data_IF_958429762344
#
_entry.id   IF_958429762344
#
_cell.length_a   1.000
_cell.length_b   1.000
_cell.length_c   1.000
_cell.angle_alpha   90.00
_cell.angle_beta   90.00
_cell.angle_gamma   90.00
#
_symmetry.space_group_name_H-M   'P 1'
#
loop_
_entity.id
_entity.type
_entity.pdbx_description
1 polymer ?
#
# COMPACT_ATOMS: atom_id res chain seq x y z
N UNK A 1 -18.64 -1.69 6.14
CA UNK A 1 -17.90 -1.51 5.24
C UNK A 1 -18.72 -0.60 4.69
N UNK A 2 -18.79 0.72 4.48
CA UNK A 2 -18.96 1.27 3.49
C UNK A 2 -18.13 1.44 2.13
N UNK A 3 -18.49 1.21 0.98
CA UNK A 3 -17.77 1.42 -0.19
C UNK A 3 -17.74 3.06 -0.79
N UNK A 4 -16.70 3.64 -0.27
CA UNK A 4 -16.68 5.02 -0.86
C UNK A 4 -15.35 5.10 -1.80
N UNK A 5 -16.17 5.47 -3.45
CA UNK A 5 -15.37 5.78 -4.73
C UNK A 5 -14.28 6.30 -4.40
N UNK A 6 -14.10 7.52 -3.88
CA UNK A 6 -13.05 8.24 -3.57
C UNK A 6 -12.32 7.49 -3.11
N UNK A 7 -11.89 7.16 -2.16
CA UNK A 7 -10.76 5.97 -1.40
C UNK A 7 -10.74 4.63 -2.28
N UNK A 8 -11.67 4.31 -3.34
CA UNK A 8 -11.18 3.03 -3.94
C UNK A 8 -10.41 3.65 -4.70
N UNK A 9 -10.64 4.94 -5.89
CA UNK A 9 -9.79 5.43 -6.68
C UNK A 9 -8.47 5.66 -6.01
N UNK A 10 -8.44 6.87 -5.15
CA UNK A 10 -6.89 6.57 -4.61
C UNK A 10 -6.09 5.21 -4.27
N UNK A 11 -6.82 4.33 -3.72
CA UNK A 11 -6.43 3.28 -3.59
C UNK A 11 -6.00 2.37 -4.64
N UNK A 12 -6.70 2.43 -6.03
CA UNK A 12 -6.00 2.43 -6.90
C UNK A 12 -4.90 2.96 -8.03
N UNK A 13 -4.68 4.15 -7.70
CA UNK A 13 -3.42 5.37 -7.91
C UNK A 13 -2.68 4.50 -7.06
N UNK A 14 -2.54 4.12 -5.89
CA UNK A 14 -1.38 3.69 -5.02
C UNK A 14 -1.28 2.48 -5.44
N UNK A 15 -1.69 1.25 -5.86
CA UNK A 15 -1.71 -0.22 -6.34
C UNK A 15 -0.97 0.32 -7.95
N UNK A 16 -1.27 1.45 -9.43
CA UNK A 16 -0.59 1.46 -10.24
C UNK A 16 0.93 2.36 -10.00
N UNK A 17 1.06 3.03 -8.83
CA UNK A 17 1.97 3.13 -8.19
C UNK A 17 3.01 2.44 -7.79
N UNK A 18 2.37 1.29 -6.98
CA UNK A 18 3.22 0.06 -6.67
C UNK A 18 3.75 -0.71 -7.74
N UNK A 19 3.09 -1.23 -8.67
CA UNK A 19 2.90 -2.17 -9.75
C UNK A 19 3.92 -1.26 -10.79
N UNK A 20 4.05 0.18 -10.85
CA UNK A 20 5.22 0.88 -11.28
C UNK A 20 6.47 0.33 -10.58
N UNK A 21 6.43 0.75 -9.86
CA UNK A 21 7.70 0.60 -8.65
C UNK A 21 8.35 -0.81 -8.95
N UNK A 22 7.00 -1.97 -9.07
CA UNK A 22 8.00 -3.21 -8.77
C UNK A 22 8.11 -3.58 -10.62
N UNK A 23 8.16 -3.02 -11.63
CA UNK A 23 8.20 -3.05 -12.64
C UNK A 23 9.52 -2.38 -13.27
N UNK A 24 9.87 -1.11 -12.72
CA UNK A 24 10.87 -0.44 -12.98
C UNK A 24 11.57 -0.25 -11.76
N UNK A 25 11.53 -1.38 -10.94
CA UNK A 25 12.84 -1.16 -9.46
C UNK A 25 14.20 -0.92 -9.56
N UNK A 26 14.53 -1.08 -10.81
CA UNK A 26 16.35 -1.03 -11.32
C UNK A 26 16.33 0.73 -11.13
N UNK A 27 15.71 1.25 -12.27
CA UNK A 27 15.42 2.65 -12.81
C UNK A 27 15.52 2.95 -11.00
N UNK A 28 14.84 2.57 -10.86
CA UNK A 28 14.05 3.75 -9.28
C UNK A 28 15.14 3.37 -8.72
N UNK A 29 15.89 2.66 -8.25
CA UNK A 29 17.10 2.25 -7.34
C UNK A 29 18.30 3.09 -7.88
N UNK A 30 18.61 2.79 -9.36
CA UNK A 30 19.63 3.49 -9.99
C UNK A 30 20.26 5.04 -9.80
N UNK A 31 18.45 5.59 -10.24
CA UNK A 31 18.23 7.05 -10.10
C UNK A 31 18.12 7.54 -8.77
N UNK A 32 17.25 7.14 -8.02
CA UNK A 32 16.33 7.57 -6.78
C UNK A 32 17.18 7.60 -5.46
N UNK A 33 18.02 5.79 -5.30
CA UNK A 33 18.47 5.13 -4.47
C UNK A 33 19.87 5.12 -3.91
N UNK A 34 20.56 5.74 -5.13
CA UNK A 34 21.89 5.74 -5.62
C UNK A 34 22.94 4.61 -4.82
N UNK A 35 22.37 3.70 -5.30
CA UNK A 35 22.99 2.20 -4.41
C UNK A 35 22.52 1.65 -3.13
N UNK A 36 22.03 2.91 -2.29
CA UNK A 36 22.23 2.86 -0.50
C UNK A 36 20.74 1.49 -0.39
N UNK A 37 19.90 1.13 -0.81
CA UNK A 37 19.08 -0.09 -1.01
C UNK A 37 19.12 -1.20 -1.91
N UNK A 38 19.36 -2.23 -1.91
CA UNK A 38 19.35 -3.73 -2.91
C UNK A 38 18.26 -3.40 -3.20
N UNK A 39 18.53 -3.70 -4.46
CA UNK A 39 17.23 -3.81 -5.78
C UNK A 39 15.81 -4.64 -5.43
N UNK A 40 16.76 -5.63 -4.70
CA UNK A 40 15.59 -6.73 -4.14
C UNK A 40 14.77 -5.94 -2.96
N UNK A 41 14.87 -5.18 -2.24
CA UNK A 41 14.25 -4.28 -1.27
C UNK A 41 13.16 -3.36 -2.22
N UNK A 42 13.36 -2.37 -2.89
CA UNK A 42 13.18 -1.81 -3.84
C UNK A 42 12.18 -2.44 -4.80
N UNK A 43 12.13 -3.48 -5.19
CA UNK A 43 11.38 -4.45 -5.62
C UNK A 43 9.83 -4.90 -4.36
N UNK A 44 10.89 -5.11 -3.33
CA UNK A 44 9.36 -5.82 -1.68
C UNK A 44 8.59 -4.53 -1.37
N UNK A 45 9.63 -3.37 -1.62
CA UNK A 45 8.42 -1.98 -1.27
C UNK A 45 7.80 -1.96 -2.21
N UNK A 46 7.94 -2.02 -3.46
CA UNK A 46 6.89 -1.90 -4.90
C UNK A 46 5.69 -2.74 -4.23
N UNK A 47 5.78 -4.23 -4.00
CA UNK A 47 4.72 -5.42 -3.69
C UNK A 47 3.65 -4.58 -2.32
N UNK A 48 4.94 -4.46 -1.55
CA UNK A 48 4.26 -3.91 -0.67
C UNK A 48 3.38 -2.86 -0.39
N UNK A 49 3.85 -1.41 -1.20
CA UNK A 49 3.27 -0.62 -1.90
C UNK A 49 1.40 -1.11 -2.56
N UNK A 50 1.49 -1.74 -3.46
CA UNK A 50 0.82 -2.57 -4.39
C UNK A 50 -0.31 -3.20 -3.12
N UNK A 51 -0.15 -4.23 -2.20
CA UNK A 51 -0.81 -4.70 -1.03
C UNK A 51 -1.49 -3.90 -0.69
N UNK A 52 -1.24 -2.95 -0.22
CA UNK A 52 -1.63 -1.86 0.33
C UNK A 52 -2.63 -0.73 -0.03
N UNK A 53 -2.19 -0.87 -1.47
CA UNK A 53 -3.02 0.09 -2.12
C UNK A 53 -3.88 -0.62 -2.57
N UNK A 54 -4.29 -2.34 -2.42
CA UNK A 54 -5.37 -2.71 -2.59
C UNK A 54 -5.87 -3.07 -1.45
N UNK A 55 -5.89 -2.65 -0.40
CA UNK A 55 -6.49 -3.15 1.28
C UNK A 55 -7.21 -1.43 1.76
N UNK A 56 -6.18 -0.12 0.91
CA UNK A 56 -6.67 0.88 1.08
C UNK A 56 -7.90 0.80 0.19
N UNK A 57 -8.07 0.81 -1.13
CA UNK A 57 -9.02 0.56 -1.97
C UNK A 57 -10.00 0.38 -1.46
N UNK A 58 -10.25 -0.66 -0.33
CA UNK A 58 -11.50 -1.40 -0.27
C UNK A 58 -12.01 -1.46 1.32
N UNK A 59 -11.47 -0.46 1.74
CA UNK A 59 -11.13 0.30 3.60
C UNK A 59 -11.05 -0.54 4.27
N UNK A 60 -9.84 -2.01 3.96
CA UNK A 60 -9.72 -3.02 4.73
C UNK A 60 -9.40 -2.57 5.87
N UNK A 61 -8.22 -0.98 5.74
CA UNK A 61 -7.14 -1.21 6.86
C UNK A 61 -8.02 -0.63 7.94
N UNK A 62 -8.91 0.89 7.49
CA UNK A 62 -9.84 0.99 8.20
C UNK A 62 -10.91 0.63 8.79
N UNK A 63 -11.29 -0.74 8.79
CA UNK A 63 -11.80 -1.97 9.20
C UNK A 63 -11.55 -2.81 10.01
N UNK A 64 -9.85 -3.03 9.55
CA UNK A 64 -9.22 -3.92 10.81
C UNK A 64 -8.66 -3.12 11.89
N UNK A 65 -8.57 -1.76 11.78
CA UNK A 65 -8.33 -1.04 12.86
C UNK A 65 -9.14 -0.52 13.78
N UNK A 66 -10.99 -0.36 13.19
CA UNK A 66 -11.96 -0.42 14.26
C UNK A 66 -11.94 -1.95 15.16
N UNK A 67 -11.76 -3.31 14.16
CA UNK A 67 -12.17 -4.42 14.58
C UNK A 67 -11.19 -4.96 16.15
N UNK A 68 -9.95 -4.16 15.77
CA UNK A 68 -8.83 -3.94 16.70
C UNK A 68 -9.28 -2.98 17.86
N UNK A 69 -9.16 -2.20 17.99
CA UNK A 69 -9.83 -0.90 19.10
C UNK A 69 -11.19 -1.66 19.09
N UNK A 70 -12.16 -2.15 19.06
CA UNK A 70 -13.60 -3.28 19.84
C UNK A 70 -13.03 -4.58 20.16
N UNK A 71 -12.14 -4.82 19.90
CA UNK A 71 -11.38 -6.48 20.79
C UNK A 71 -11.00 -5.78 22.17
N UNK A 72 -10.45 -4.75 22.11
CA UNK A 72 -9.46 -4.26 23.64
C UNK A 72 -10.64 -2.89 23.99
N UNK A 73 -11.47 -2.47 23.61
CA UNK A 73 -12.35 -1.58 24.39
C UNK A 73 -13.78 -1.45 23.38
N UNK A 74 -14.64 -2.62 24.03
CA UNK A 74 -15.91 -3.09 23.64
C UNK A 74 -16.82 -1.88 23.40
N UNK A 75 -16.82 -0.76 24.06
CA UNK A 75 -17.73 0.20 24.28
C UNK A 75 -17.52 1.25 23.24
N UNK A 76 -17.04 1.51 22.66
CA UNK A 76 -16.61 2.71 21.33
C UNK A 76 -17.11 1.94 20.19
#
# INVERSE_FOLDING_TARGET
MEFEIGTFFMGMMIVVGGVLMVRYYKEISDNFVNGISSYDKVRLWGLGVTIFGLLFAFNIVQWLLVTLIKMFIPNI
#
